data_IF_826271028514
#
_entry.id   IF_826271028514
#
_cell.length_a   1.000
_cell.length_b   1.000
_cell.length_c   1.000
_cell.angle_alpha   90.00
_cell.angle_beta   90.00
_cell.angle_gamma   90.00
#
_symmetry.space_group_name_H-M   'P 1'
#
loop_
_entity.id
_entity.type
_entity.pdbx_description
1 polymer ?
#
# COMPACT_ATOMS: atom_id res chain seq x y z
N UNK A 1 3.83 49.82 -17.05
CA UNK A 1 3.63 48.94 -15.93
C UNK A 1 2.51 47.99 -15.69
N UNK A 2 3.10 47.14 -15.71
CA UNK A 2 2.70 45.56 -16.15
C UNK A 2 1.38 45.59 -14.50
N UNK A 3 0.04 45.18 -15.42
CA UNK A 3 -0.77 44.70 -14.23
C UNK A 3 -0.98 43.65 -13.67
N UNK A 4 -1.02 43.49 -11.84
CA UNK A 4 -0.75 42.25 -11.64
C UNK A 4 -2.16 41.12 -11.41
N UNK A 5 -3.34 41.72 -12.08
CA UNK A 5 -4.59 40.41 -12.08
C UNK A 5 -4.43 39.74 -13.53
N UNK A 6 -3.52 38.99 -13.94
CA UNK A 6 -3.38 38.30 -15.34
C UNK A 6 -3.50 37.25 -14.86
N UNK A 7 -4.86 36.33 -15.07
CA UNK A 7 -5.75 34.67 -14.70
C UNK A 7 -4.41 33.99 -15.83
N UNK A 8 -3.94 33.87 -15.94
CA UNK A 8 -2.47 33.45 -16.46
C UNK A 8 -2.09 32.01 -15.63
N UNK A 9 -2.63 31.52 -14.59
CA UNK A 9 -3.01 30.59 -13.93
C UNK A 9 -3.25 29.21 -14.73
N UNK A 10 -1.77 28.88 -15.16
CA UNK A 10 -1.13 27.68 -15.05
C UNK A 10 -2.18 26.73 -15.63
N UNK A 11 -2.91 26.93 -16.48
CA UNK A 11 -3.11 25.41 -17.20
C UNK A 11 -1.56 24.95 -18.07
N UNK A 12 -0.42 24.96 -17.13
CA UNK A 12 0.71 24.02 -17.62
C UNK A 12 0.18 22.36 -17.67
N UNK A 13 -0.72 21.99 -18.00
CA UNK A 13 -0.75 20.76 -18.69
C UNK A 13 -0.15 21.52 -20.25
N UNK A 14 0.92 21.24 -19.80
CA UNK A 14 1.49 20.59 -21.40
C UNK A 14 0.60 19.42 -21.27
N UNK A 15 -0.35 19.11 -22.16
CA UNK A 15 -0.68 17.73 -22.83
C UNK A 15 -0.45 16.87 -22.71
N UNK A 16 0.52 16.38 -21.52
CA UNK A 16 1.17 14.95 -21.59
C UNK A 16 0.88 14.42 -22.58
N UNK A 17 1.07 13.89 -23.33
CA UNK A 17 0.93 12.68 -24.54
C UNK A 17 0.26 11.90 -23.85
N UNK A 18 -0.83 11.30 -23.93
CA UNK A 18 -1.53 10.12 -23.22
C UNK A 18 -1.05 9.14 -23.26
N UNK A 19 0.56 8.83 -24.32
CA UNK A 19 1.55 7.77 -24.01
C UNK A 19 2.39 8.15 -23.27
N UNK A 20 2.88 9.58 -22.63
CA UNK A 20 3.58 9.93 -21.25
C UNK A 20 2.78 9.48 -20.08
N UNK A 21 1.50 9.87 -19.96
CA UNK A 21 1.07 9.58 -18.91
C UNK A 21 0.95 8.48 -18.64
N UNK A 22 0.53 7.30 -20.01
CA UNK A 22 0.40 5.72 -19.19
C UNK A 22 1.86 5.29 -19.17
N UNK A 23 2.44 5.30 -19.44
CA UNK A 23 4.51 5.52 -19.32
C UNK A 23 4.31 5.30 -17.31
N UNK A 24 3.59 6.54 -17.44
CA UNK A 24 4.04 7.28 -15.95
C UNK A 24 3.39 5.88 -14.70
N UNK A 25 1.85 5.84 -15.21
CA UNK A 25 1.50 4.44 -14.56
C UNK A 25 1.97 3.35 -14.80
N UNK A 26 2.74 3.11 -15.98
CA UNK A 26 3.37 1.96 -15.79
C UNK A 26 4.54 1.71 -14.74
N UNK A 27 5.69 2.80 -14.84
CA UNK A 27 6.70 2.71 -13.59
C UNK A 27 6.22 3.13 -12.63
N UNK A 28 5.13 3.69 -12.03
CA UNK A 28 4.38 3.70 -11.08
C UNK A 28 4.18 2.10 -10.27
N UNK A 29 3.28 1.72 -11.05
CA UNK A 29 2.84 0.67 -10.88
C UNK A 29 4.08 -0.50 -10.42
N UNK A 30 4.95 -0.77 -11.45
CA UNK A 30 6.18 -1.56 -10.87
C UNK A 30 6.78 -1.03 -9.97
N UNK A 31 6.97 0.23 -9.40
CA UNK A 31 7.36 0.80 -8.27
C UNK A 31 6.48 0.40 -7.15
N UNK A 32 5.64 0.35 -7.43
CA UNK A 32 4.43 -0.36 -5.95
C UNK A 32 4.32 -1.30 -5.83
N UNK A 33 4.66 -2.10 -6.87
CA UNK A 33 5.20 -3.93 -6.74
C UNK A 33 6.31 -4.14 -6.17
N UNK A 34 7.42 -3.88 -6.54
CA UNK A 34 8.59 -3.70 -6.33
C UNK A 34 8.57 -2.90 -4.62
N UNK A 35 8.24 -2.39 -3.97
CA UNK A 35 8.43 -1.95 -2.67
C UNK A 35 7.32 -2.91 -1.76
N UNK A 36 5.93 -3.38 -2.40
CA UNK A 36 5.81 -4.19 -1.85
C UNK A 36 6.07 -5.68 -1.83
N UNK A 37 7.29 -5.98 -2.86
CA UNK A 37 8.34 -7.48 -3.01
C UNK A 37 9.14 -7.29 -2.10
N UNK A 38 10.09 -6.06 -1.65
CA UNK A 38 10.77 -5.90 -0.75
C UNK A 38 10.29 -6.09 0.98
N UNK A 39 8.95 -5.74 0.79
CA UNK A 39 8.07 -5.63 2.32
C UNK A 39 7.73 -7.28 2.26
N UNK A 40 7.54 -7.86 1.20
CA UNK A 40 7.48 -9.36 1.38
C UNK A 40 8.52 -10.14 1.67
N UNK A 41 10.19 -9.71 1.02
CA UNK A 41 11.17 -10.47 1.26
C UNK A 41 11.80 -10.13 2.38
N UNK A 42 11.31 -8.54 3.07
CA UNK A 42 12.17 -9.11 4.73
C UNK A 42 11.15 -9.67 5.76
N UNK A 43 9.51 -9.83 5.76
CA UNK A 43 8.79 -10.42 6.25
C UNK A 43 9.26 -11.77 5.73
N UNK A 44 9.38 -12.32 5.16
CA UNK A 44 9.98 -13.43 4.74
C UNK A 44 11.24 -14.44 5.55
N UNK A 45 12.18 -13.44 5.60
CA UNK A 45 12.87 -13.40 6.18
C UNK A 45 13.41 -13.75 8.06
N UNK A 46 12.56 -12.29 8.60
CA UNK A 46 12.61 -12.25 10.25
C UNK A 46 11.11 -11.32 9.78
N UNK A 47 9.83 -11.99 10.89
CA UNK A 47 9.49 -12.99 11.35
C UNK A 47 9.37 -14.33 10.70
N UNK A 48 9.41 -14.11 9.76
CA UNK A 48 9.09 -15.20 8.66
C UNK A 48 7.71 -16.15 8.36
N UNK A 49 7.22 -16.81 7.05
CA UNK A 49 5.29 -16.84 7.31
C UNK A 49 5.34 -17.81 8.48
N UNK A 50 5.31 -18.34 9.12
CA UNK A 50 5.64 -19.26 10.53
C UNK A 50 5.12 -18.19 11.51
N UNK A 51 5.76 -17.10 11.86
CA UNK A 51 6.07 -16.26 12.95
C UNK A 51 4.77 -15.41 13.25
N UNK A 52 4.22 -14.77 11.72
CA UNK A 52 3.36 -14.49 11.59
C UNK A 52 2.13 -14.98 11.76
N UNK A 53 1.82 -16.32 10.80
CA UNK A 53 0.68 -17.08 11.59
C UNK A 53 0.01 -17.54 12.68
N UNK A 54 1.70 -18.07 13.83
CA UNK A 54 1.46 -17.58 15.31
C UNK A 54 1.00 -16.81 15.54
N UNK A 55 1.19 -14.93 15.29
CA UNK A 55 0.95 -14.21 15.71
C UNK A 55 -0.66 -13.73 15.06
N UNK A 56 -0.98 -14.57 14.35
CA UNK A 56 -3.10 -14.52 13.87
C UNK A 56 -3.61 -15.60 14.99
N UNK A 57 -2.95 -16.10 15.18
CA UNK A 57 -3.32 -17.63 15.23
C UNK A 57 -3.35 -17.47 17.23
N UNK A 58 -2.73 -16.71 17.81
CA UNK A 58 -3.29 -15.78 19.64
C UNK A 58 -4.15 -15.54 19.57
N UNK A 59 -5.26 -14.58 18.92
CA UNK A 59 -6.78 -14.43 19.46
C UNK A 59 -7.45 -15.48 18.72
N UNK A 60 -7.05 -16.31 17.95
CA UNK A 60 -8.24 -17.26 17.42
C UNK A 60 -8.19 -18.38 18.61
N UNK A 61 -7.05 -18.93 19.13
CA UNK A 61 -6.80 -19.62 20.17
C UNK A 61 -7.73 -19.42 21.44
N UNK A 62 -7.90 -17.77 21.82
CA UNK A 62 -7.79 -17.58 23.03
C UNK A 62 -10.13 -17.23 23.28
N UNK A 63 -10.05 -17.61 21.61
CA UNK A 63 -11.64 -17.68 22.09
C UNK A 63 -11.61 -18.77 21.27
N UNK A 64 -11.47 -20.20 21.89
CA UNK A 64 -11.71 -21.57 21.50
C UNK A 64 -12.04 -22.37 22.73
N UNK A 65 -12.91 -22.83 22.49
CA UNK A 65 -13.39 -24.26 23.34
C UNK A 65 -12.74 -24.74 24.13
N UNK A 66 -12.11 -25.45 24.98
CA UNK A 66 -11.32 -26.03 25.67
C UNK A 66 -11.16 -26.96 24.92
N UNK A 67 -9.98 -27.86 24.64
CA UNK A 67 -10.06 -29.27 23.88
C UNK A 67 -10.13 -29.07 22.16
N UNK A 68 -10.03 -28.16 21.47
CA UNK A 68 -9.95 -27.64 20.20
C UNK A 68 -9.13 -26.70 19.58
N UNK A 69 -7.53 -26.85 20.52
CA UNK A 69 -6.58 -26.02 20.76
C UNK A 69 -5.59 -26.35 19.11
N UNK A 70 -6.20 -26.31 18.37
CA UNK A 70 -4.96 -27.11 16.94
C UNK A 70 -5.70 -26.46 15.74
N UNK A 71 -5.42 -25.88 15.14
CA UNK A 71 -5.78 -25.34 13.58
C UNK A 71 -5.65 -26.42 12.77
N UNK A 72 -5.78 -26.97 11.98
CA UNK A 72 -6.05 -27.56 10.95
C UNK A 72 -5.59 -27.46 9.80
N UNK A 73 -5.10 -27.70 8.60
CA UNK A 73 -4.92 -27.33 7.09
C UNK A 73 -6.08 -28.69 6.52
N UNK A 74 -7.57 -27.77 6.60
CA UNK A 74 -8.55 -28.72 5.63
C UNK A 74 -8.24 -29.00 4.09
N UNK A 75 -7.06 -28.02 3.56
CA UNK A 75 -6.99 -28.63 1.87
C UNK A 75 -5.83 -28.87 1.70
N UNK A 76 -5.60 -29.92 0.58
CA UNK A 76 -4.20 -30.64 0.26
C UNK A 76 -3.01 -29.37 0.01
N UNK A 77 -3.71 -28.43 -0.70
CA UNK A 77 -2.61 -27.04 -0.64
C UNK A 77 -2.90 -25.86 -0.01
N UNK A 78 -3.48 -26.03 1.23
CA UNK A 78 -3.29 -25.02 2.43
C UNK A 78 -1.98 -24.82 3.18
N UNK A 79 -1.47 -25.79 3.16
CA UNK A 79 0.03 -25.61 3.85
C UNK A 79 1.07 -24.86 2.52
N UNK A 80 0.83 -24.78 1.77
CA UNK A 80 1.55 -24.13 0.72
C UNK A 80 0.80 -22.26 0.65
N UNK A 81 -0.27 -22.39 0.09
CA UNK A 81 -0.99 -21.04 0.32
C UNK A 81 -1.78 -19.93 1.38
N UNK A 82 -1.53 -20.74 2.71
CA UNK A 82 -1.70 -20.04 3.44
C UNK A 82 -0.71 -18.92 3.91
N UNK A 83 0.76 -19.90 3.47
CA UNK A 83 1.55 -18.70 4.65
C UNK A 83 1.98 -17.85 3.45
N UNK A 84 1.90 -17.93 2.46
CA UNK A 84 1.79 -17.07 1.02
C UNK A 84 1.03 -16.05 0.99
N UNK A 85 0.02 -16.54 1.53
CA UNK A 85 -1.37 -15.31 0.97
C UNK A 85 -1.00 -14.58 2.59
N UNK A 86 -0.95 -15.02 3.87
CA UNK A 86 -0.46 -14.22 5.00
C UNK A 86 0.81 -13.16 4.94
N UNK A 87 1.64 -14.05 4.47
CA UNK A 87 2.63 -13.06 4.29
C UNK A 87 2.52 -11.62 3.11
N UNK A 88 1.72 -12.30 2.03
CA UNK A 88 1.32 -11.08 0.62
C UNK A 88 0.53 -10.08 1.81
N UNK A 89 -0.30 -10.58 2.29
CA UNK A 89 -1.44 -9.24 3.37
C UNK A 89 -1.03 -8.72 4.32
N UNK A 90 0.16 -8.94 4.89
CA UNK A 90 1.13 -8.46 5.98
C UNK A 90 2.12 -7.40 4.91
N UNK A 91 2.45 -7.94 4.27
CA UNK A 91 3.30 -7.13 3.05
C UNK A 91 2.97 -6.06 2.08
N UNK A 92 1.71 -6.38 2.11
CA UNK A 92 0.47 -5.19 1.22
C UNK A 92 0.62 -4.34 2.55
N UNK A 93 -0.12 -4.59 3.56
CA UNK A 93 -0.54 -3.90 4.83
C UNK A 93 0.97 -2.83 5.47
N UNK A 94 1.92 -3.49 5.28
CA UNK A 94 3.24 -3.11 5.73
C UNK A 94 4.12 -1.86 4.54
N UNK A 95 3.16 -1.89 3.58
CA UNK A 95 3.45 -1.21 2.53
C UNK A 95 2.61 -0.08 1.85
N UNK A 96 1.63 -0.18 2.45
CA UNK A 96 0.22 0.81 2.49
C UNK A 96 1.08 2.08 2.24
N UNK A 97 1.91 3.01 3.56
CA UNK A 97 2.12 4.12 2.72
C UNK A 97 2.72 4.69 1.65
N UNK A 98 3.69 3.51 1.03
CA UNK A 98 4.18 3.47 -0.16
C UNK A 98 3.46 3.35 -1.37
N UNK A 99 1.90 2.49 -1.29
CA UNK A 99 1.00 2.83 -2.11
C UNK A 99 0.41 3.65 -2.35
N UNK A 100 0.00 4.47 -1.20
CA UNK A 100 -0.60 5.45 -1.35
C UNK A 100 0.16 6.78 -1.63
N UNK A 101 1.37 6.87 -1.53
CA UNK A 101 2.62 7.36 -2.20
C UNK A 101 2.50 7.76 -3.83
N UNK A 102 2.16 6.19 -4.17
CA UNK A 102 2.55 5.75 -5.61
C UNK A 102 1.21 6.19 -6.64
N UNK A 103 0.11 5.94 -5.80
CA UNK A 103 -1.29 6.45 -6.11
C UNK A 103 -1.12 7.68 -6.37
N UNK A 104 -0.79 8.37 -5.43
CA UNK A 104 -0.89 9.86 -5.60
C UNK A 104 -0.03 10.81 -6.12
N UNK A 105 0.93 10.27 -6.43
CA UNK A 105 2.13 10.39 -7.43
C UNK A 105 1.58 10.47 -8.94
N UNK A 106 0.73 9.46 -9.40
CA UNK A 106 0.12 9.38 -10.86
C UNK A 106 -0.92 10.08 -10.67
N UNK A 107 -1.59 10.85 -9.53
CA UNK A 107 -2.59 11.95 -9.66
C UNK A 107 -1.81 13.25 -9.81
N UNK A 108 -1.05 13.59 -9.08
CA UNK A 108 0.27 14.44 -8.91
C UNK A 108 0.16 15.76 -10.28
N UNK A 109 0.46 15.12 -11.71
CA UNK A 109 0.62 15.66 -12.74
C UNK A 109 -0.70 16.63 -13.15
N UNK A 110 -1.97 15.89 -12.97
CA UNK A 110 -2.78 16.62 -13.17
C UNK A 110 -3.74 18.04 -12.08
N UNK A 111 -2.77 17.99 -10.99
CA UNK A 111 -3.28 18.55 -9.91
C UNK A 111 -2.24 20.37 -9.65
N UNK A 112 -2.99 21.11 -9.12
CA UNK A 112 -2.17 22.54 -9.18
C UNK A 112 -1.25 22.51 -7.92
N UNK A 113 0.01 23.29 -8.78
CA UNK A 113 1.14 23.32 -7.82
C UNK A 113 1.23 23.40 -6.48
N UNK A 114 0.25 24.65 -5.96
CA UNK A 114 -0.56 24.80 -5.02
C UNK A 114 -1.40 23.60 -4.15
N UNK A 115 -1.72 22.60 -4.50
CA UNK A 115 -1.94 21.22 -3.96
C UNK A 115 -1.32 20.28 -3.54
N UNK A 116 -0.48 19.90 -4.52
CA UNK A 116 0.70 19.45 -3.97
C UNK A 116 1.10 19.42 -2.28
N UNK A 117 0.79 20.77 -1.96
CA UNK A 117 1.51 20.51 -0.44
C UNK A 117 0.66 20.07 0.71
N UNK A 118 -0.76 19.88 0.24
CA UNK A 118 -2.26 18.84 0.79
C UNK A 118 -1.70 17.39 0.66
N UNK A 119 -0.80 17.12 -0.33
CA UNK A 119 -0.42 15.54 -0.66
C UNK A 119 0.30 15.02 0.98
N UNK A 120 1.34 15.51 1.20
CA UNK A 120 2.18 15.00 2.23
C UNK A 120 1.23 14.49 3.68
N UNK A 121 0.79 15.41 3.94
CA UNK A 121 -0.47 15.26 5.36
C UNK A 121 -1.46 14.62 4.81
N UNK A 122 -1.85 14.07 3.76
CA UNK A 122 -3.17 13.58 3.56
C UNK A 122 -2.44 12.14 3.03
N UNK A 123 -1.36 11.43 2.89
CA UNK A 123 -1.16 10.36 2.91
C UNK A 123 -0.67 10.08 3.96
N UNK A 124 0.32 10.58 5.21
CA UNK A 124 0.32 10.33 6.33
C UNK A 124 -0.83 10.44 6.92
N UNK A 125 -2.03 11.50 7.29
CA UNK A 125 -3.08 10.77 7.89
C UNK A 125 -3.82 9.67 7.20
N UNK A 126 -4.20 9.33 5.82
CA UNK A 126 -4.55 8.56 5.14
C UNK A 126 -4.05 6.96 5.77
N UNK A 127 -2.69 7.00 5.65
CA UNK A 127 -2.25 5.87 6.18
C UNK A 127 -2.13 5.43 7.88
N UNK A 128 -2.18 6.76 8.90
CA UNK A 128 -2.65 6.53 10.19
C UNK A 128 -3.65 6.23 10.29
N UNK A 129 -4.91 6.66 9.66
CA UNK A 129 -6.08 6.80 9.60
C UNK A 129 -6.63 5.10 9.01
N UNK A 130 -5.84 4.53 8.14
CA UNK A 130 -5.80 3.30 7.44
C UNK A 130 -5.11 2.17 8.57
N UNK A 131 -4.28 2.38 8.92
CA UNK A 131 -4.37 1.43 10.48
C UNK A 131 -4.75 1.56 11.85
N UNK A 132 -5.56 2.89 12.22
CA UNK A 132 -6.12 2.78 13.29
C UNK A 132 -7.81 2.06 12.95
N UNK A 133 -8.14 1.87 11.21
CA UNK A 133 -9.24 1.18 11.23
C UNK A 133 -9.00 -0.13 11.30
N UNK A 134 -7.32 -0.38 11.26
CA UNK A 134 -7.27 -1.87 10.94
C UNK A 134 -7.21 -2.63 12.25
N UNK A 135 -7.04 -1.91 13.24
CA UNK A 135 -6.80 -2.16 14.74
C UNK A 135 -7.88 -2.14 15.19
#
# INVERSE_FOLDING_TARGET
MANPNNPEDELAGTEQPFVQHLMELRDRLLYAVAGMAVCMALLAIWPGPSGLIDLIAVPILAHMPPGTEKLIAVGVFSPFFVPLKVLAMAALLLSLPWWMYQVWAFVAPGLYSHEKRFAVPLIVLGSILAYVGIA
#
